data_IF_241901125556
#
_entry.id   IF_241901125556
#
_cell.length_a   1.000
_cell.length_b   1.000
_cell.length_c   1.000
_cell.angle_alpha   90.00
_cell.angle_beta   90.00
_cell.angle_gamma   90.00
#
_symmetry.space_group_name_H-M   'P 1'
#
loop_
_entity.id
_entity.type
_entity.pdbx_description
1 polymer ?
#
# COMPACT_ATOMS: atom_id res chain seq x y z
N UNK A 1 -0.76 2.62 14.86
CA UNK A 1 0.19 1.51 13.33
C UNK A 1 1.28 2.28 13.22
N UNK A 2 2.28 1.82 12.63
CA UNK A 2 3.62 1.26 12.29
C UNK A 2 3.47 1.86 10.73
N UNK A 3 3.54 2.94 10.46
CA UNK A 3 3.78 3.15 8.96
C UNK A 3 5.04 3.06 8.26
N UNK A 4 5.14 2.31 7.07
CA UNK A 4 5.77 1.96 6.36
C UNK A 4 5.75 2.33 5.21
N UNK A 5 7.15 2.36 4.05
CA UNK A 5 7.37 2.43 2.71
C UNK A 5 8.02 1.60 2.49
N UNK A 6 7.97 0.90 1.03
CA UNK A 6 8.61 -0.14 0.30
C UNK A 6 8.46 0.76 -0.42
N UNK A 7 9.77 0.43 -1.62
CA UNK A 7 10.03 0.89 -3.07
C UNK A 7 10.78 -0.19 -3.90
N UNK A 8 10.00 -0.69 -5.11
CA UNK A 8 10.35 -1.74 -5.91
C UNK A 8 10.66 -1.31 -7.49
N UNK A 9 11.22 -2.13 -8.26
CA UNK A 9 10.96 -1.37 -9.48
C UNK A 9 10.60 -2.24 -10.95
N UNK A 10 10.37 -1.52 -12.15
CA UNK A 10 9.68 -2.57 -13.28
C UNK A 10 8.81 -3.24 -12.76
N UNK A 11 7.62 -2.42 -12.39
CA UNK A 11 6.12 -3.00 -11.74
C UNK A 11 5.07 -2.95 -13.49
N UNK A 12 5.08 -4.24 -13.67
CA UNK A 12 4.09 -4.90 -14.77
C UNK A 12 3.16 -4.40 -14.82
N UNK A 13 1.71 -3.84 -15.40
CA UNK A 13 0.32 -3.78 -15.43
C UNK A 13 0.19 -4.82 -16.76
N UNK A 14 -1.07 -5.45 -15.87
CA UNK A 14 -1.97 -6.33 -16.48
C UNK A 14 -2.43 -6.32 -17.97
N UNK A 15 -3.14 -5.09 -17.73
CA UNK A 15 -3.27 -4.59 -18.98
C UNK A 15 -1.93 -3.76 -19.85
N UNK A 16 -1.04 -3.54 -19.95
CA UNK A 16 0.12 -3.09 -20.38
C UNK A 16 0.98 -1.78 -19.36
N UNK A 17 2.14 -1.87 -20.16
CA UNK A 17 2.87 -0.48 -19.08
C UNK A 17 3.23 -1.02 -17.97
N UNK A 18 4.41 0.29 -17.90
CA UNK A 18 5.06 -0.64 -16.22
C UNK A 18 5.68 0.46 -15.65
N UNK A 19 5.94 0.65 -14.51
CA UNK A 19 6.57 1.86 -13.83
C UNK A 19 7.89 1.29 -13.57
N UNK A 20 9.02 2.30 -13.58
CA UNK A 20 10.17 2.11 -13.26
C UNK A 20 10.42 2.50 -11.80
N UNK A 21 9.46 3.02 -11.11
CA UNK A 21 9.35 2.90 -9.78
C UNK A 21 8.05 3.19 -9.07
N UNK A 22 8.21 2.09 -8.05
CA UNK A 22 6.58 2.07 -7.40
C UNK A 22 6.81 2.58 -5.66
N UNK A 23 6.36 3.37 -5.08
CA UNK A 23 6.45 3.38 -3.77
C UNK A 23 5.15 2.69 -3.28
N UNK A 24 5.00 1.94 -2.26
CA UNK A 24 4.19 1.31 -1.50
C UNK A 24 4.16 1.62 0.05
N UNK A 25 2.90 2.60 0.13
CA UNK A 25 2.54 2.99 1.65
C UNK A 25 1.61 1.85 2.24
N UNK A 26 2.33 1.54 3.31
CA UNK A 26 1.16 0.74 4.23
C UNK A 26 1.88 0.86 6.13
N UNK A 27 0.44 -0.03 6.79
CA UNK A 27 0.74 0.25 7.69
C UNK A 27 1.00 -1.22 8.71
N UNK A 28 1.53 -1.23 9.86
CA UNK A 28 1.44 -2.35 10.22
C UNK A 28 0.84 -2.47 11.84
N UNK A 29 0.72 -3.68 12.64
CA UNK A 29 0.67 -3.60 13.89
C UNK A 29 1.91 -2.82 14.73
N UNK A 30 1.87 -2.16 15.82
CA UNK A 30 3.49 -1.78 16.30
C UNK A 30 4.07 -2.37 17.20
N UNK A 31 4.35 -3.71 16.42
CA UNK A 31 5.09 -4.55 17.17
C UNK A 31 5.66 -5.45 15.86
N UNK A 32 6.68 -6.20 16.03
CA UNK A 32 7.66 -7.30 15.09
C UNK A 32 6.29 -8.35 15.00
N UNK A 33 6.00 -9.12 13.53
CA UNK A 33 5.83 -10.39 13.20
C UNK A 33 6.20 -11.33 14.31
N UNK A 34 5.74 -12.51 14.54
CA UNK A 34 6.12 -13.59 14.98
C UNK A 34 5.31 -14.60 14.59
N UNK A 35 6.25 -16.03 14.69
CA UNK A 35 5.60 -17.32 13.73
C UNK A 35 4.58 -17.72 15.00
N UNK A 36 3.24 -18.14 14.41
CA UNK A 36 2.14 -18.28 15.10
C UNK A 36 1.12 -17.11 15.33
N UNK A 37 1.42 -15.75 14.89
CA UNK A 37 0.57 -14.76 15.05
C UNK A 37 -0.73 -15.23 14.41
N UNK A 38 -1.74 -14.61 14.46
CA UNK A 38 -2.96 -14.35 13.75
C UNK A 38 -2.81 -13.17 12.82
N UNK A 39 -2.80 -12.89 11.61
CA UNK A 39 -2.49 -12.19 10.50
C UNK A 39 -3.69 -11.76 10.35
N UNK A 40 -3.78 -10.76 10.09
CA UNK A 40 -5.23 -9.71 9.80
C UNK A 40 -4.71 -8.46 8.71
N UNK A 41 -5.08 -8.87 7.13
CA UNK A 41 -4.96 -8.54 6.24
C UNK A 41 -6.33 -7.39 6.11
N UNK A 42 -6.20 -5.92 6.21
CA UNK A 42 -7.16 -5.31 6.24
C UNK A 42 -7.20 -4.63 4.85
N UNK A 43 -8.61 -4.61 4.19
CA UNK A 43 -8.55 -3.99 2.31
C UNK A 43 -9.28 -2.86 3.16
N UNK A 44 -8.66 -1.60 2.82
CA UNK A 44 -9.39 -0.17 3.44
C UNK A 44 -10.41 0.24 2.43
N UNK A 45 -11.42 0.79 2.29
CA UNK A 45 -12.48 1.29 1.16
C UNK A 45 -11.52 2.26 0.53
N UNK A 46 -12.13 2.66 -0.86
CA UNK A 46 -11.58 3.71 -2.18
C UNK A 46 -11.17 5.13 -1.63
N UNK A 47 -11.87 5.30 -0.29
CA UNK A 47 -11.58 6.95 0.25
C UNK A 47 -10.57 6.82 1.66
N UNK A 48 -10.58 5.45 1.98
CA UNK A 48 -10.16 5.56 3.37
C UNK A 48 -8.15 5.08 3.07
N UNK A 49 -7.76 5.18 4.28
CA UNK A 49 -5.73 5.04 4.10
C UNK A 49 -5.53 3.54 4.82
N UNK A 50 -4.00 3.30 4.82
CA UNK A 50 -3.68 2.53 5.43
C UNK A 50 -3.55 2.02 7.13
N UNK A 51 -3.85 3.47 7.58
CA UNK A 51 -4.18 3.44 8.91
C UNK A 51 -5.72 3.30 9.50
N UNK A 52 -5.90 1.86 9.98
CA UNK A 52 -7.30 1.15 10.15
C UNK A 52 -7.80 1.77 11.38
N UNK A 53 -6.68 2.71 12.17
CA UNK A 53 -7.35 3.28 13.73
C UNK A 53 -8.45 4.40 13.04
N UNK A 54 -7.58 5.13 11.73
CA UNK A 54 -8.40 6.59 11.60
C UNK A 54 -10.33 6.23 11.29
N UNK A 55 -10.36 5.20 10.43
CA UNK A 55 -11.55 5.38 10.16
C UNK A 55 -12.46 3.78 10.22
N UNK A 56 -11.71 2.96 11.11
CA UNK A 56 -12.38 1.65 11.27
C UNK A 56 -12.14 1.68 13.48
N UNK A 57 -12.12 2.55 13.91
CA UNK A 57 -11.62 2.33 15.59
C UNK A 57 -13.00 1.65 15.97
N UNK A 58 -14.04 1.38 15.81
CA UNK A 58 -15.08 0.27 16.48
C UNK A 58 -14.74 -1.08 16.15
N UNK A 59 -13.95 -1.21 15.13
CA UNK A 59 -13.27 -2.69 14.57
C UNK A 59 -11.66 -3.17 14.99
N UNK A 60 -11.12 -2.24 14.69
CA UNK A 60 -9.69 -2.29 14.96
C UNK A 60 -9.11 -1.49 16.50
N UNK A 61 -8.44 -1.90 17.49
CA UNK A 61 -8.36 -1.28 17.91
C UNK A 61 -8.53 -2.11 19.59
N UNK A 62 -7.70 -2.14 21.20
CA UNK A 62 -8.04 -2.36 21.92
C UNK A 62 -9.54 -3.00 22.46
N UNK A 63 -9.98 -4.31 22.89
CA UNK A 63 -11.01 -4.60 23.19
C UNK A 63 -11.48 -4.72 22.06
N UNK A 64 -11.01 -4.36 20.66
CA UNK A 64 -11.85 -4.70 19.69
C UNK A 64 -11.62 -6.01 18.64
N UNK A 65 -12.71 -6.07 18.01
CA UNK A 65 -12.60 -7.53 17.31
C UNK A 65 -11.36 -7.87 16.61
N UNK A 66 -10.46 -6.64 16.01
CA UNK A 66 -9.06 -6.89 15.68
C UNK A 66 -8.27 -5.78 16.43
N UNK A 67 -7.45 -6.46 17.29
CA UNK A 67 -6.57 -5.88 18.24
C UNK A 67 -5.33 -5.91 17.66
N UNK A 68 -4.40 -4.75 17.31
CA UNK A 68 -3.13 -4.95 16.99
C UNK A 68 -1.73 -5.10 17.60
N UNK A 69 -2.40 -4.88 19.08
CA UNK A 69 -1.41 -5.40 20.35
C UNK A 69 -1.21 -7.22 20.33
N UNK A 70 -2.57 -7.49 19.90
CA UNK A 70 -2.31 -9.26 19.84
C UNK A 70 -2.26 -9.46 18.36
N UNK A 71 -2.78 -9.21 17.18
CA UNK A 71 -2.94 -9.45 16.51
C UNK A 71 -1.63 -8.87 15.45
N UNK A 72 -1.29 -9.21 14.12
CA UNK A 72 -0.01 -8.98 13.39
C UNK A 72 -1.56 -8.62 12.34
N UNK A 73 -1.51 -7.04 12.44
CA UNK A 73 -2.59 -6.41 11.23
C UNK A 73 -1.79 -5.56 10.28
N UNK A 74 -1.79 -5.97 9.12
CA UNK A 74 -1.61 -5.33 7.69
C UNK A 74 -2.80 -4.74 7.06
N UNK A 75 -2.39 -3.34 6.77
CA UNK A 75 -3.53 -2.54 6.03
C UNK A 75 -2.34 -1.61 4.77
N UNK A 76 -2.64 -2.14 3.40
CA UNK A 76 -1.81 -1.43 2.25
C UNK A 76 -2.40 -0.71 1.34
N UNK A 77 -2.09 0.66 0.74
CA UNK A 77 -2.58 1.67 0.43
C UNK A 77 -2.25 1.47 -1.07
N UNK A 78 -3.70 1.34 -1.97
CA UNK A 78 -3.81 0.90 -3.53
C UNK A 78 -3.32 1.14 -3.86
N UNK A 79 -3.35 1.23 -5.25
CA UNK A 79 -3.05 2.49 -6.52
C UNK A 79 -3.77 3.58 -6.18
N UNK A 80 -3.55 4.76 -6.75
CA UNK A 80 -4.00 5.49 -6.88
C UNK A 80 -4.89 6.22 -5.39
N UNK A 81 -4.44 5.59 -4.43
CA UNK A 81 -4.39 6.11 -3.14
C UNK A 81 -3.74 7.45 -2.83
N UNK A 82 -4.43 8.50 -2.40
CA UNK A 82 -3.82 9.88 -2.45
C UNK A 82 -2.75 9.61 -1.02
N UNK A 83 -2.93 8.82 -0.28
CA UNK A 83 -1.90 8.21 0.72
C UNK A 83 -0.75 7.76 0.73
N UNK A 84 -0.21 8.08 -0.36
CA UNK A 84 1.53 8.08 -0.47
C UNK A 84 2.07 6.48 -1.35
N UNK A 85 0.72 5.65 -1.87
CA UNK A 85 0.98 4.62 -2.71
C UNK A 85 1.36 5.47 -4.15
N UNK A 86 2.31 5.06 -5.06
CA UNK A 86 2.27 5.43 -6.26
C UNK A 86 1.32 5.32 -7.32
N UNK A 87 0.09 6.92 -7.85
CA UNK A 87 -0.57 6.75 -8.19
C UNK A 87 -0.63 8.11 -9.57
N UNK A 88 -1.68 8.12 -10.31
CA UNK A 88 -1.66 9.28 -11.08
C UNK A 88 -1.42 10.54 -10.79
N UNK A 89 -1.06 10.77 -9.69
CA UNK A 89 -0.97 12.04 -9.14
C UNK A 89 0.50 12.44 -8.58
N UNK A 90 1.36 11.45 -7.94
CA UNK A 90 2.24 11.32 -7.29
C UNK A 90 3.39 11.36 -8.65
N UNK A 91 4.07 12.64 -7.66
CA UNK A 91 5.33 13.10 -8.45
C UNK A 91 6.57 12.26 -7.57
N UNK A 92 7.18 11.30 -8.91
CA UNK A 92 8.30 10.38 -8.84
C UNK A 92 9.54 11.72 -8.61
N UNK A 93 10.49 11.97 -7.79
CA UNK A 93 11.57 12.72 -8.03
C UNK A 93 12.95 11.02 -8.04
N UNK A 94 13.40 11.27 -9.51
CA UNK A 94 14.41 10.70 -10.06
C UNK A 94 15.81 11.17 -9.54
N UNK A 95 16.34 11.13 -9.29
CA UNK A 95 18.00 11.51 -8.68
C UNK A 95 18.65 11.23 -9.79
N UNK A 96 18.51 10.77 -11.04
CA UNK A 96 19.32 11.05 -12.38
C UNK A 96 18.85 10.77 -13.75
N UNK A 97 18.80 12.36 -13.91
CA UNK A 97 18.57 11.95 -15.46
C UNK A 97 17.41 12.21 -16.58
N UNK A 98 16.27 11.14 -16.14
CA UNK A 98 15.47 11.30 -17.09
C UNK A 98 14.13 11.87 -15.77
N UNK A 99 13.24 12.73 -15.98
CA UNK A 99 12.66 13.45 -15.46
C UNK A 99 11.10 12.73 -16.80
N UNK A 100 10.97 11.47 -16.15
CA UNK A 100 9.87 10.75 -16.22
C UNK A 100 8.46 11.72 -15.29
N UNK A 101 8.45 12.76 -15.35
CA UNK A 101 6.97 13.14 -15.05
C UNK A 101 5.83 12.48 -15.79
N UNK A 102 4.95 12.31 -14.89
CA UNK A 102 3.58 11.90 -15.63
C UNK A 102 2.96 13.11 -15.44
N UNK A 103 2.87 13.66 -17.19
CA UNK A 103 2.89 15.17 -17.04
C UNK A 103 1.44 15.26 -17.16
N UNK A 104 0.64 13.87 -17.15
CA UNK A 104 -1.02 13.64 -17.83
C UNK A 104 -1.13 12.79 -16.57
N UNK A 105 -2.07 13.14 -15.44
CA UNK A 105 -2.71 11.84 -15.18
C UNK A 105 -3.27 10.63 -15.45
N UNK A 106 -3.91 10.72 -16.33
CA UNK A 106 -3.89 10.12 -17.53
C UNK A 106 -2.92 8.94 -17.93
N UNK A 107 -2.16 9.34 -18.42
CA UNK A 107 -0.81 8.43 -18.75
C UNK A 107 -0.56 7.48 -18.02
N UNK A 108 -1.03 7.76 -15.98
CA UNK A 108 -0.95 6.47 -15.51
C UNK A 108 -1.16 5.54 -16.22
N UNK A 109 -0.74 4.06 -16.00
CA UNK A 109 -1.13 2.60 -16.69
C UNK A 109 -2.42 2.41 -15.95
N UNK A 110 -3.23 1.90 -16.69
CA UNK A 110 -4.63 1.20 -16.21
C UNK A 110 -3.98 0.02 -14.87
N UNK A 111 -4.43 -0.14 -13.80
CA UNK A 111 -4.49 -0.91 -12.87
C UNK A 111 -5.80 -2.27 -13.07
N UNK A 112 -5.51 -2.99 -12.66
CA UNK A 112 -6.97 -4.06 -12.61
C UNK A 112 -6.74 -4.91 -10.63
N UNK A 113 -7.66 -5.46 -9.97
CA UNK A 113 -7.75 -6.01 -9.06
C UNK A 113 -6.30 -7.02 -9.12
N UNK A 114 -6.17 -7.50 -10.10
CA UNK A 114 -4.93 -8.61 -10.02
C UNK A 114 -3.93 -7.92 -9.79
N UNK A 115 -3.31 -6.76 -10.36
CA UNK A 115 -2.41 -6.12 -9.90
C UNK A 115 -2.22 -4.99 -8.45
N UNK A 116 -3.73 -4.98 -8.42
CA UNK A 116 -3.51 -4.60 -6.60
C UNK A 116 -3.16 -5.92 -5.86
N UNK A 117 -3.68 -7.36 -6.09
CA UNK A 117 -3.23 -8.46 -5.45
C UNK A 117 -1.44 -8.76 -5.52
N UNK A 118 -1.27 -8.13 -6.36
CA UNK A 118 0.21 -8.37 -6.99
C UNK A 118 1.28 -7.60 -6.33
N UNK A 119 0.73 -6.28 -5.92
CA UNK A 119 0.85 -5.12 -5.05
C UNK A 119 1.32 -5.63 -3.86
N UNK A 120 0.55 -5.97 -2.85
CA UNK A 120 0.20 -7.06 -2.19
C UNK A 120 0.98 -8.00 -1.55
N UNK A 121 1.08 -8.97 -2.59
CA UNK A 121 1.93 -9.89 -2.57
C UNK A 121 3.80 -9.54 -2.11
N UNK A 122 3.82 -8.27 -2.71
CA UNK A 122 5.84 -7.72 -2.91
C UNK A 122 5.41 -7.29 -1.41
N UNK A 123 4.42 -6.88 -0.30
CA UNK A 123 4.36 -6.07 0.78
C UNK A 123 4.43 -7.39 2.24
N UNK A 124 3.66 -8.94 1.59
CA UNK A 124 3.85 -9.67 2.22
C UNK A 124 5.01 -10.17 2.21
N UNK A 125 5.80 -10.14 1.50
CA UNK A 125 7.20 -11.11 1.07
C UNK A 125 8.56 -9.92 1.31
N UNK A 126 8.39 -8.71 1.72
CA UNK A 126 9.18 -7.73 2.27
C UNK A 126 8.96 -7.86 4.26
#
# INVERSE_FOLDING_TARGET
MHLHKLTTHNFAFEAGGTLDQLEIVYHTSPREYQQGDRVVWLCHALTANSDPLDWWPEMVGEGCCVNPSQDFVVCVNIFGSAYGTTGPRTTLHHTTLHYTTLHNPLDFPKFTVRDTARLFTLVREH
#
